data_IF_680844333192
#
_entry.id   IF_680844333192
#
_cell.length_a   1.000
_cell.length_b   1.000
_cell.length_c   1.000
_cell.angle_alpha   90.00
_cell.angle_beta   90.00
_cell.angle_gamma   90.00
#
_symmetry.space_group_name_H-M   'P 1'
#
loop_
_entity.id
_entity.type
_entity.pdbx_description
1 polymer ?
#
# COMPACT_ATOMS: atom_id res chain seq x y z
N UNK A 1 6.30 -21.65 -4.47
CA UNK A 1 5.83 -22.36 -2.95
C UNK A 1 4.18 -21.19 -3.41
N UNK A 2 3.32 -22.44 -2.98
CA UNK A 2 2.35 -21.62 -2.18
C UNK A 2 2.32 -20.82 -0.88
N UNK A 3 1.80 -19.50 -1.16
CA UNK A 3 2.16 -18.90 0.24
C UNK A 3 1.36 -19.61 1.65
N UNK A 4 2.20 -20.27 2.64
CA UNK A 4 0.66 -20.91 3.31
C UNK A 4 -0.36 -19.69 3.19
N UNK A 5 -1.66 -20.15 2.93
CA UNK A 5 -2.82 -19.80 2.62
C UNK A 5 -3.13 -18.82 4.48
N UNK A 6 -3.14 -17.76 4.01
CA UNK A 6 -3.14 -16.96 5.23
C UNK A 6 -4.70 -16.95 5.53
N UNK A 7 -4.74 -18.00 6.91
CA UNK A 7 -6.32 -18.12 6.63
C UNK A 7 -6.68 -16.72 7.32
N UNK A 8 -8.02 -16.15 6.36
CA UNK A 8 -8.38 -15.05 6.63
C UNK A 8 -9.88 -14.68 8.00
N UNK A 9 -9.67 -16.36 8.71
CA UNK A 9 -10.40 -16.60 9.62
C UNK A 9 -9.68 -16.04 11.25
N UNK A 10 -8.79 -16.35 11.24
CA UNK A 10 -7.20 -16.03 11.89
C UNK A 10 -7.33 -14.83 12.14
N UNK A 11 -6.39 -14.28 10.27
CA UNK A 11 -6.37 -13.12 10.35
C UNK A 11 -7.59 -12.24 10.60
N UNK A 12 -8.70 -12.22 10.15
CA UNK A 12 -9.92 -11.33 11.00
C UNK A 12 -9.83 -11.45 12.65
N UNK A 13 -10.22 -12.62 13.38
CA UNK A 13 -9.55 -12.75 14.82
C UNK A 13 -8.42 -12.14 15.56
N UNK A 14 -7.13 -12.20 14.99
CA UNK A 14 -6.27 -11.51 15.59
C UNK A 14 -6.23 -10.00 15.05
N UNK A 15 -6.79 -9.48 13.79
CA UNK A 15 -7.19 -7.96 13.77
C UNK A 15 -8.52 -7.22 14.61
N UNK A 16 -8.88 -8.16 15.23
CA UNK A 16 -9.98 -7.44 16.12
C UNK A 16 -9.45 -7.45 17.44
N UNK A 17 -8.87 -8.04 18.02
CA UNK A 17 -7.94 -8.91 19.02
C UNK A 17 -7.39 -7.33 19.59
N UNK A 18 -6.46 -7.09 18.04
CA UNK A 18 -5.60 -6.17 17.98
C UNK A 18 -6.31 -4.31 18.45
N UNK A 19 -7.71 -4.59 17.68
CA UNK A 19 -8.33 -3.04 17.55
C UNK A 19 -8.88 -2.97 18.93
N UNK A 20 -9.32 -4.32 19.53
CA UNK A 20 -9.92 -4.16 21.17
C UNK A 20 -8.78 -3.40 22.21
N UNK A 21 -7.39 -4.17 21.72
CA UNK A 21 -6.03 -3.63 22.44
C UNK A 21 -6.43 -2.07 22.35
N UNK A 22 -5.84 -1.54 20.89
CA UNK A 22 -5.94 -0.40 21.03
C UNK A 22 -7.18 0.57 21.01
N UNK A 23 -8.24 0.12 21.55
CA UNK A 23 -8.99 1.17 21.81
C UNK A 23 -9.21 0.95 23.31
N UNK A 24 -8.37 0.45 23.78
CA UNK A 24 -8.29 0.34 25.48
C UNK A 24 -8.81 1.67 26.44
N UNK A 25 -9.86 1.81 27.16
CA UNK A 25 -10.38 3.07 27.32
C UNK A 25 -9.60 3.17 28.67
N UNK A 26 -9.27 4.60 29.27
CA UNK A 26 -9.37 5.14 30.27
C UNK A 26 -9.62 4.61 31.09
N UNK A 27 -8.99 4.22 32.58
CA UNK A 27 -9.47 3.97 33.53
C UNK A 27 -9.45 5.01 34.71
N UNK A 28 -10.73 4.77 35.56
CA UNK A 28 -10.58 5.67 36.83
C UNK A 28 -10.73 7.11 36.78
N UNK A 29 -10.93 8.40 37.69
CA UNK A 29 -11.07 9.51 37.84
C UNK A 29 -9.45 10.58 37.16
N UNK A 30 -9.35 11.29 35.98
CA UNK A 30 -8.48 12.04 35.83
C UNK A 30 -7.86 13.00 36.75
N UNK A 31 -6.53 12.85 36.84
CA UNK A 31 -5.66 12.99 38.45
C UNK A 31 -5.51 12.79 39.64
N UNK A 32 -6.32 11.59 39.37
CA UNK A 32 -6.23 10.85 40.69
C UNK A 32 -5.34 9.62 40.63
N UNK A 33 -4.60 8.60 41.76
CA UNK A 33 -3.62 8.28 42.17
C UNK A 33 -3.69 6.76 41.44
N UNK A 34 -5.46 6.92 40.89
CA UNK A 34 -6.23 5.42 40.84
C UNK A 34 -6.60 5.43 39.03
N UNK A 35 -5.73 6.72 38.62
CA UNK A 35 -5.95 6.72 36.81
C UNK A 35 -5.04 5.91 36.25
N UNK A 36 -5.68 5.12 35.25
CA UNK A 36 -4.74 4.11 34.55
C UNK A 36 -5.23 4.77 32.91
N UNK A 37 -4.39 5.68 32.39
CA UNK A 37 -4.79 6.18 30.98
C UNK A 37 -4.75 4.91 29.70
N UNK A 38 -6.01 4.72 28.84
CA UNK A 38 -6.22 3.89 28.03
C UNK A 38 -5.02 4.14 27.05
N UNK A 39 -5.32 3.45 25.44
CA UNK A 39 -4.68 3.45 24.40
C UNK A 39 -5.06 4.88 23.70
N UNK A 40 -6.42 4.41 22.53
CA UNK A 40 -6.81 5.28 21.60
C UNK A 40 -8.46 5.31 22.12
N UNK A 41 -8.88 6.30 21.56
CA UNK A 41 -10.30 6.56 20.95
C UNK A 41 -10.60 6.18 20.23
N UNK A 42 -11.96 5.95 20.04
CA UNK A 42 -12.87 5.51 18.72
C UNK A 42 -12.37 6.23 17.47
N UNK A 43 -12.69 7.57 17.67
CA UNK A 43 -12.68 8.80 17.14
C UNK A 43 -10.94 8.73 16.34
N UNK A 44 -10.45 8.18 17.24
CA UNK A 44 -8.65 8.16 16.74
C UNK A 44 -8.61 6.86 15.43
N UNK A 45 -9.67 5.85 14.88
CA UNK A 45 -9.67 5.57 13.81
C UNK A 45 -9.99 5.52 12.89
N UNK A 46 -8.61 5.61 11.66
CA UNK A 46 -8.66 5.88 10.77
C UNK A 46 -8.91 5.09 9.39
N UNK A 47 -9.53 5.39 8.22
CA UNK A 47 -9.64 4.81 7.17
C UNK A 47 -9.18 3.50 7.30
N UNK A 48 -7.45 3.42 7.31
CA UNK A 48 -6.60 2.16 6.77
C UNK A 48 -6.89 1.46 7.80
N UNK A 49 -6.93 1.99 9.71
CA UNK A 49 -7.55 0.80 10.44
C UNK A 49 -8.68 -0.08 10.55
N UNK A 50 -9.83 0.98 9.70
CA UNK A 50 -11.22 0.31 9.22
C UNK A 50 -11.57 -0.80 8.48
N UNK A 51 -10.26 -0.76 7.29
CA UNK A 51 -9.73 -1.42 6.29
C UNK A 51 -8.98 -2.39 6.74
N UNK A 52 -7.87 -2.45 7.16
CA UNK A 52 -7.14 -3.48 7.80
C UNK A 52 -8.21 -4.60 8.75
N UNK A 53 -9.20 -3.95 9.43
CA UNK A 53 -9.85 -5.20 10.74
C UNK A 53 -10.79 -5.37 9.89
N UNK A 54 -12.12 -4.59 9.33
CA UNK A 54 -13.22 -5.23 8.91
C UNK A 54 -13.38 -5.79 7.03
N UNK A 55 -12.32 -5.17 6.05
CA UNK A 55 -12.34 -5.70 4.91
C UNK A 55 -11.20 -6.68 4.44
N UNK A 56 -9.99 -6.54 5.14
CA UNK A 56 -8.78 -7.29 4.58
C UNK A 56 -8.96 -9.13 4.58
N UNK A 57 -9.98 -8.84 5.61
CA UNK A 57 -10.08 -10.57 5.38
C UNK A 57 -11.11 -11.20 4.66
N UNK A 58 -11.95 -10.42 4.45
CA UNK A 58 -13.00 -11.14 3.05
C UNK A 58 -11.90 -10.92 1.89
N UNK A 59 -11.50 -9.62 2.14
CA UNK A 59 -10.65 -9.65 0.59
C UNK A 59 -9.76 -10.36 0.28
N UNK A 60 -8.58 -11.17 1.58
CA UNK A 60 -8.34 -12.54 1.35
C UNK A 60 -8.97 -13.42 0.78
N UNK A 61 -10.27 -13.79 0.93
CA UNK A 61 -10.71 -14.95 0.98
C UNK A 61 -11.30 -14.60 -0.33
N UNK A 62 -12.06 -13.36 -1.12
CA UNK A 62 -12.38 -13.57 -2.46
C UNK A 62 -10.86 -12.99 -3.57
N UNK A 63 -9.93 -13.41 -3.23
CA UNK A 63 -8.61 -12.81 -3.94
C UNK A 63 -7.55 -13.83 -3.69
N UNK A 64 -7.76 -15.01 -2.88
CA UNK A 64 -7.04 -16.03 -2.74
C UNK A 64 -6.12 -16.59 -3.37
N UNK A 65 -6.03 -16.22 -4.62
CA UNK A 65 -5.37 -16.92 -6.00
C UNK A 65 -4.22 -15.92 -6.03
N UNK A 66 -4.50 -14.26 -6.09
CA UNK A 66 -3.71 -13.58 -6.39
C UNK A 66 -2.51 -12.63 -5.53
N UNK A 67 -3.33 -13.17 -4.32
CA UNK A 67 -2.30 -12.55 -3.25
C UNK A 67 -2.61 -10.81 -2.94
N UNK A 68 -2.88 -10.87 -1.91
CA UNK A 68 -2.46 -8.88 -1.10
C UNK A 68 -1.46 -8.44 -2.12
N UNK A 69 0.01 -9.09 -2.23
CA UNK A 69 0.89 -8.46 -3.08
C UNK A 69 0.20 -7.67 -4.37
N UNK A 70 -0.20 -8.36 -5.08
CA UNK A 70 -0.84 -8.49 -6.41
C UNK A 70 -1.52 -6.82 -6.56
N UNK A 71 -2.23 -6.37 -5.68
CA UNK A 71 -2.91 -5.13 -5.49
C UNK A 71 -2.07 -4.33 -5.06
N UNK A 72 -1.00 -4.25 -5.03
CA UNK A 72 -0.06 -3.23 -4.58
C UNK A 72 0.03 -2.08 -5.30
N UNK A 73 0.33 -0.64 -5.06
CA UNK A 73 0.62 0.09 -6.32
C UNK A 73 1.78 0.12 -6.19
N UNK A 74 2.71 -0.16 -5.40
CA UNK A 74 4.16 -0.33 -5.53
C UNK A 74 4.89 -0.16 -6.95
N UNK A 75 4.31 -1.23 -7.77
CA UNK A 75 4.97 -1.09 -8.68
C UNK A 75 4.80 -0.15 -10.47
N UNK A 76 3.10 0.71 -9.39
CA UNK A 76 3.01 2.13 -10.04
C UNK A 76 4.13 3.30 -9.78
N UNK A 77 4.55 3.33 -8.26
CA UNK A 77 4.75 4.48 -7.93
C UNK A 77 6.33 4.26 -8.12
N UNK A 78 6.83 2.49 -8.47
CA UNK A 78 8.55 2.62 -8.75
C UNK A 78 8.45 3.50 -10.32
N UNK A 79 7.58 2.92 -11.50
CA UNK A 79 7.43 3.21 -12.90
C UNK A 79 7.32 5.34 -12.59
N UNK A 80 6.31 5.73 -12.00
CA UNK A 80 6.72 7.27 -11.34
C UNK A 80 7.95 7.91 -11.30
N UNK A 81 8.31 7.32 -10.29
CA UNK A 81 9.87 7.39 -9.70
C UNK A 81 10.59 7.83 -10.80
N UNK A 82 10.83 6.57 -12.09
CA UNK A 82 12.00 6.01 -12.80
C UNK A 82 11.79 7.19 -13.95
N UNK A 83 10.18 7.27 -13.88
CA UNK A 83 9.93 8.42 -14.97
C UNK A 83 10.59 9.87 -14.80
N UNK A 84 9.86 10.98 -13.60
CA UNK A 84 10.44 11.50 -12.83
C UNK A 84 12.12 11.70 -13.36
N UNK A 85 12.47 10.84 -12.26
CA UNK A 85 14.02 10.57 -12.61
C UNK A 85 14.92 10.65 -13.69
N UNK A 86 14.03 9.89 -14.56
CA UNK A 86 14.80 10.07 -16.43
C UNK A 86 14.50 11.30 -16.85
N UNK A 87 13.32 11.86 -16.91
CA UNK A 87 13.20 13.09 -17.18
C UNK A 87 13.66 14.21 -16.97
N UNK A 88 14.32 14.27 -15.62
CA UNK A 88 15.15 15.66 -14.88
C UNK A 88 16.33 14.93 -14.66
N UNK A 89 16.78 13.55 -15.15
CA UNK A 89 18.15 13.36 -15.13
C UNK A 89 19.12 14.02 -16.63
N UNK A 90 18.05 14.50 -17.56
CA UNK A 90 18.74 15.11 -18.61
C UNK A 90 18.61 16.95 -18.84
N UNK A 91 18.19 17.31 -17.39
CA UNK A 91 18.21 19.02 -17.18
C UNK A 91 19.00 19.03 -16.26
N UNK A 92 20.40 18.45 -16.37
CA UNK A 92 21.31 18.86 -15.68
C UNK A 92 21.60 20.20 -15.87
N UNK A 93 22.03 21.67 -14.56
CA UNK A 93 22.09 22.68 -14.39
C UNK A 93 23.14 23.05 -15.83
N UNK A 94 23.80 22.79 -16.61
CA UNK A 94 24.98 22.79 -17.15
C UNK A 94 24.78 22.84 -18.46
N UNK A 95 23.39 22.34 -19.01
CA UNK A 95 23.22 22.27 -21.11
C UNK A 95 24.14 21.04 -21.12
N UNK A 96 23.18 20.27 -21.15
CA UNK A 96 23.26 18.79 -22.06
C UNK A 96 24.08 19.03 -23.37
N UNK A 97 25.53 18.20 -23.60
CA UNK A 97 25.92 17.94 -24.84
C UNK A 97 24.65 17.26 -25.60
N UNK A 98 24.59 17.29 -27.02
CA UNK A 98 23.95 17.04 -27.80
C UNK A 98 23.71 15.88 -27.88
N UNK A 99 22.48 15.51 -28.38
CA UNK A 99 21.95 14.03 -29.42
C UNK A 99 21.57 12.99 -29.26
N UNK A 100 20.18 12.52 -28.22
CA UNK A 100 19.13 11.61 -28.50
C UNK A 100 18.10 12.35 -29.02
N UNK A 101 17.48 11.98 -29.64
CA UNK A 101 15.90 12.27 -30.29
C UNK A 101 14.94 12.49 -29.52
N UNK A 102 13.57 13.15 -28.87
CA UNK A 102 12.60 12.51 -28.40
C UNK A 102 12.37 11.38 -28.84
N UNK A 103 12.00 11.33 -30.42
CA UNK A 103 11.46 9.88 -30.88
C UNK A 103 12.16 9.00 -30.03
N UNK A 104 13.68 8.77 -30.09
CA UNK A 104 14.45 7.64 -29.13
C UNK A 104 13.87 7.12 -27.86
N UNK A 105 13.78 8.46 -26.97
CA UNK A 105 13.52 8.09 -25.59
C UNK A 105 11.86 7.76 -25.53
N UNK A 106 11.33 7.82 -26.07
CA UNK A 106 9.35 7.58 -26.44
C UNK A 106 10.02 5.96 -27.17
N UNK A 107 10.34 5.79 -28.06
CA UNK A 107 10.95 4.19 -28.47
C UNK A 107 11.15 3.13 -27.19
N UNK A 108 12.56 3.60 -26.72
CA UNK A 108 13.12 2.92 -25.31
C UNK A 108 11.57 2.72 -24.06
N UNK A 109 10.79 3.98 -24.08
CA UNK A 109 9.65 3.68 -22.92
C UNK A 109 8.84 2.68 -23.47
N UNK A 110 8.13 2.50 -24.73
CA UNK A 110 7.84 1.66 -25.31
C UNK A 110 8.02 0.41 -25.29
N UNK A 111 9.57 -0.02 -25.09
CA UNK A 111 10.12 -1.18 -25.47
C UNK A 111 10.58 -2.05 -24.19
N UNK A 112 11.08 -1.42 -23.13
CA UNK A 112 11.33 -1.72 -21.80
C UNK A 112 10.38 -1.31 -20.91
N UNK A 113 9.48 -0.38 -21.12
CA UNK A 113 8.61 -0.30 -19.38
C UNK A 113 6.84 -0.28 -20.06
N UNK A 114 6.65 -0.27 -21.02
CA UNK A 114 4.95 -0.49 -21.65
C UNK A 114 4.62 -2.58 -21.25
N UNK A 115 6.06 -2.92 -22.23
CA UNK A 115 4.97 -4.58 -21.95
C UNK A 115 5.94 -5.27 -20.74
N UNK A 116 6.51 -5.01 -19.27
CA UNK A 116 6.27 -5.46 -17.88
C UNK A 116 4.45 -4.88 -17.18
N UNK A 117 3.73 -4.29 -18.16
CA UNK A 117 2.44 -4.20 -17.34
C UNK A 117 1.39 -5.46 -17.53
N UNK A 118 1.83 -6.08 -16.33
CA UNK A 118 0.24 -6.87 -15.96
C UNK A 118 -0.95 -5.85 -15.91
N UNK A 119 -1.62 -5.75 -17.48
CA UNK A 119 -2.94 -5.34 -17.71
C UNK A 119 -3.63 -6.42 -16.81
N UNK A 120 -4.36 -5.79 -15.31
CA UNK A 120 -5.45 -6.29 -14.61
C UNK A 120 -6.48 -6.28 -16.05
N UNK A 121 -7.05 -6.70 -17.04
CA UNK A 121 -8.55 -6.26 -17.86
C UNK A 121 -9.15 -7.28 -16.72
N UNK A 122 -10.35 -6.54 -16.17
CA UNK A 122 -11.12 -7.11 -15.37
C UNK A 122 -12.18 -6.98 -16.27
N UNK A 123 -12.97 -8.38 -17.03
CA UNK A 123 -14.06 -8.06 -17.73
C UNK A 123 -15.27 -6.95 -17.31
N UNK A 124 -16.00 -5.82 -17.79
CA UNK A 124 -17.37 -6.03 -17.32
C UNK A 124 -18.50 -6.98 -17.83
#
# INVERSE_FOLDING_TARGET
MKDPLTNAEEFQNDAKNWLTLFLTPSEGIPNTQGFKKGLYQPDNITPYIHVLVYHISEFIMTHQKWGLKSFSCSGVEKKNHEHVSYFFRKTLKDGGKKNLNHQQSLRFYNTKIEPSSIIITTPL
#
